data_IF_255308302281
#
_entry.id   IF_255308302281
#
_cell.length_a   1.000
_cell.length_b   1.000
_cell.length_c   1.000
_cell.angle_alpha   90.00
_cell.angle_beta   90.00
_cell.angle_gamma   90.00
#
_symmetry.space_group_name_H-M   'P 1'
#
loop_
_entity.id
_entity.type
_entity.pdbx_description
1 polymer ?
#
# COMPACT_ATOMS: atom_id res chain seq x y z
N UNK A 1 23.75 34.04 15.60
CA UNK A 1 23.60 32.24 15.87
C UNK A 1 22.57 31.85 16.38
N UNK A 2 21.08 32.94 16.26
CA UNK A 2 19.81 32.50 16.93
C UNK A 2 18.29 32.67 16.73
N UNK A 3 18.14 32.64 15.16
CA UNK A 3 16.91 32.77 14.16
C UNK A 3 17.01 31.32 13.12
N UNK A 4 18.58 30.65 12.67
CA UNK A 4 18.28 29.36 11.96
C UNK A 4 17.93 28.43 12.48
N UNK A 5 18.22 28.16 14.10
CA UNK A 5 17.70 27.08 14.69
C UNK A 5 16.13 26.75 15.54
N UNK A 6 15.64 27.76 14.73
CA UNK A 6 14.18 28.07 15.29
C UNK A 6 13.37 27.34 13.46
N UNK A 7 14.09 27.20 12.53
CA UNK A 7 13.31 26.74 11.35
C UNK A 7 13.54 25.07 10.85
N UNK A 8 14.55 24.78 11.66
CA UNK A 8 14.96 23.19 11.60
C UNK A 8 14.00 22.75 12.24
N UNK A 9 13.21 21.30 11.51
CA UNK A 9 12.28 20.64 12.37
C UNK A 9 13.24 19.82 13.44
N UNK A 10 12.52 19.53 14.61
CA UNK A 10 13.27 18.89 16.02
C UNK A 10 13.31 17.76 15.54
N UNK A 11 14.59 17.09 14.52
CA UNK A 11 14.93 16.49 14.15
C UNK A 11 15.98 15.15 15.75
N UNK A 12 15.55 14.16 16.32
CA UNK A 12 16.27 12.84 16.93
C UNK A 12 15.34 12.67 18.28
N UNK A 13 14.65 13.22 18.77
CA UNK A 13 13.88 12.03 20.20
C UNK A 13 13.09 11.37 20.29
N UNK A 14 12.30 11.13 18.76
CA UNK A 14 11.20 10.27 18.34
C UNK A 14 11.95 9.29 17.22
N UNK A 15 12.71 9.08 16.97
CA UNK A 15 12.90 8.16 16.12
C UNK A 15 13.39 6.71 16.62
N UNK A 16 13.02 5.65 16.39
CA UNK A 16 13.00 4.43 17.15
C UNK A 16 14.84 4.14 16.59
N UNK A 17 15.46 3.13 16.91
CA UNK A 17 16.82 2.79 16.88
C UNK A 17 16.45 2.04 15.04
N UNK A 18 17.62 2.62 15.00
CA UNK A 18 18.05 2.24 13.14
C UNK A 18 17.89 0.74 13.18
N UNK A 19 18.07 -0.04 14.00
CA UNK A 19 17.57 -1.92 13.74
C UNK A 19 16.36 -2.43 13.69
N UNK A 20 15.98 -1.52 14.78
CA UNK A 20 14.22 -2.02 15.15
C UNK A 20 13.07 -1.58 13.81
N UNK A 21 13.97 -0.55 13.35
CA UNK A 21 12.61 -0.36 12.14
C UNK A 21 13.66 -0.54 10.70
N UNK A 22 14.67 -1.24 10.47
CA UNK A 22 15.48 -2.48 9.66
C UNK A 22 14.69 -3.38 9.63
N UNK A 23 14.31 -3.81 10.95
CA UNK A 23 13.31 -5.21 11.09
C UNK A 23 12.21 -5.29 10.98
N UNK A 24 11.69 -3.21 11.04
CA UNK A 24 10.08 -3.20 10.71
C UNK A 24 9.74 -3.42 8.97
N UNK A 25 10.43 -2.59 8.62
CA UNK A 25 10.22 -2.51 6.91
C UNK A 25 10.90 -4.06 6.03
N UNK A 26 11.77 -4.39 6.75
CA UNK A 26 12.50 -6.26 6.60
C UNK A 26 11.23 -6.63 6.30
N UNK A 27 10.81 -7.02 7.87
CA UNK A 27 9.56 -8.09 7.95
C UNK A 27 8.08 -7.62 7.04
N UNK A 28 7.84 -6.80 6.80
CA UNK A 28 7.06 -5.96 6.07
C UNK A 28 6.66 -6.42 4.26
N UNK A 29 8.37 -6.37 4.18
CA UNK A 29 8.42 -6.42 2.57
C UNK A 29 8.73 -7.91 2.38
N UNK A 30 9.21 -8.70 3.42
CA UNK A 30 9.51 -10.37 3.55
C UNK A 30 7.65 -10.51 3.55
N UNK A 31 7.09 -10.29 4.14
CA UNK A 31 5.61 -10.71 4.14
C UNK A 31 5.43 -10.62 3.15
N UNK A 32 5.21 -9.54 2.13
CA UNK A 32 4.35 -9.64 1.32
C UNK A 32 5.25 -10.17 -0.24
N UNK A 33 6.78 -9.85 -0.09
CA UNK A 33 7.42 -10.70 -1.49
C UNK A 33 7.94 -12.30 -0.97
N UNK A 34 8.32 -12.74 0.20
CA UNK A 34 8.93 -13.97 0.22
C UNK A 34 8.59 -14.82 1.18
N UNK A 35 7.67 -14.29 2.07
CA UNK A 35 6.48 -15.43 2.96
C UNK A 35 6.03 -16.32 2.24
N UNK A 36 5.41 -16.08 0.99
CA UNK A 36 4.90 -17.06 -0.08
C UNK A 36 5.90 -17.65 -0.73
N UNK A 37 7.66 -16.94 -0.80
CA UNK A 37 8.61 -17.79 -1.63
C UNK A 37 9.94 -18.30 -1.01
N UNK A 38 9.39 -18.54 0.27
CA UNK A 38 10.42 -18.95 1.64
C UNK A 38 9.40 -20.20 1.90
N UNK A 39 8.17 -20.10 2.17
CA UNK A 39 7.68 -20.88 2.51
C UNK A 39 7.44 -22.36 1.33
N UNK A 40 7.31 -21.92 0.00
CA UNK A 40 7.56 -22.73 -1.12
C UNK A 40 8.83 -23.09 -1.41
N UNK A 41 10.18 -22.17 -1.37
CA UNK A 41 11.28 -22.68 -1.19
C UNK A 41 11.97 -23.89 -0.21
N UNK A 42 11.92 -23.75 1.10
CA UNK A 42 12.06 -23.95 2.28
C UNK A 42 11.59 -25.67 2.47
N UNK A 43 9.85 -25.77 2.41
CA UNK A 43 9.34 -27.23 2.52
C UNK A 43 9.17 -27.99 1.12
N UNK A 44 9.50 -27.54 -0.07
CA UNK A 44 9.81 -28.12 -1.77
C UNK A 44 10.52 -28.97 -2.13
N UNK A 45 9.66 -30.25 -2.11
CA UNK A 45 10.53 -31.11 -3.49
C UNK A 45 9.23 -31.92 -4.20
N UNK A 46 8.04 -32.12 -2.66
CA UNK A 46 7.19 -33.05 -3.28
C UNK A 46 5.40 -32.35 -3.10
N UNK A 47 5.33 -31.90 -2.37
CA UNK A 47 4.27 -32.01 -1.62
C UNK A 47 3.02 -30.27 -1.97
N UNK A 48 4.42 -29.50 -2.33
CA UNK A 48 3.69 -27.56 -2.70
C UNK A 48 2.72 -27.34 -2.96
N UNK A 49 2.01 -27.86 -4.00
CA UNK A 49 0.84 -27.30 -4.44
C UNK A 49 -0.38 -27.96 -3.61
N UNK A 50 -0.20 -29.08 -3.06
CA UNK A 50 -1.16 -29.42 -1.90
C UNK A 50 -0.72 -28.76 -0.25
N UNK A 51 -0.02 -28.24 -0.17
CA UNK A 51 0.18 -27.74 1.17
C UNK A 51 0.08 -25.93 0.44
N UNK A 52 0.19 -25.74 -0.38
CA UNK A 52 -0.46 -24.48 -0.74
C UNK A 52 -1.74 -24.12 -1.26
N UNK A 53 -2.32 -25.45 -1.76
CA UNK A 53 -3.76 -24.95 -1.86
C UNK A 53 -4.34 -25.32 -0.46
N UNK A 54 -3.96 -25.96 0.59
CA UNK A 54 -4.60 -26.81 1.79
C UNK A 54 -3.92 -25.19 3.07
N UNK A 55 -3.26 -24.24 2.88
CA UNK A 55 -2.30 -23.58 3.92
C UNK A 55 -3.43 -22.07 3.08
N UNK A 56 -3.43 -21.85 1.54
CA UNK A 56 -3.78 -20.72 1.13
C UNK A 56 -5.41 -20.86 0.76
N UNK A 57 -5.67 -22.47 0.39
CA UNK A 57 -7.08 -22.54 0.34
C UNK A 57 -8.05 -23.39 1.26
N UNK A 58 -7.44 -23.78 2.69
CA UNK A 58 -8.57 -24.34 3.60
C UNK A 58 -7.84 -24.11 4.92
N UNK A 59 -6.91 -23.63 5.70
CA UNK A 59 -6.58 -23.68 6.82
C UNK A 59 -6.96 -22.24 7.24
N UNK A 60 -6.55 -21.22 6.10
CA UNK A 60 -6.87 -19.65 6.52
C UNK A 60 -8.40 -19.33 6.05
N UNK A 61 -8.87 -20.19 5.47
CA UNK A 61 -10.49 -19.98 5.33
C UNK A 61 -11.05 -20.28 6.24
N UNK A 62 -10.86 -20.97 7.38
CA UNK A 62 -11.31 -21.40 8.86
C UNK A 62 -11.01 -20.98 10.19
N UNK A 63 -9.76 -19.76 9.21
CA UNK A 63 -9.42 -18.72 11.03
C UNK A 63 -10.17 -17.27 10.78
N UNK A 64 -10.59 -17.23 12.42
CA UNK A 64 -11.53 -16.05 12.75
C UNK A 64 -10.77 -14.82 12.21
N UNK A 65 -12.19 -14.24 12.17
CA UNK A 65 -11.90 -13.03 11.90
C UNK A 65 -10.79 -12.49 12.95
N UNK A 66 -9.68 -11.59 12.58
CA UNK A 66 -8.91 -11.07 13.66
C UNK A 66 -9.38 -9.61 13.96
N UNK A 67 -9.12 -8.97 15.19
CA UNK A 67 -9.31 -7.82 15.53
C UNK A 67 -8.45 -6.80 14.87
N UNK A 68 -8.27 -5.31 14.99
CA UNK A 68 -7.96 -4.33 14.81
C UNK A 68 -6.87 -4.82 15.51
N UNK A 69 -5.62 -4.26 14.93
CA UNK A 69 -4.38 -4.45 16.32
C UNK A 69 -3.43 -3.17 15.79
N UNK A 70 -3.63 -1.93 16.86
CA UNK A 70 -3.09 -0.54 16.82
C UNK A 70 -1.42 -0.88 16.67
N UNK A 71 -0.90 -1.74 17.17
CA UNK A 71 0.40 -1.89 17.69
C UNK A 71 0.70 -2.15 16.33
N UNK A 72 0.59 -3.28 15.03
CA UNK A 72 0.87 -3.23 14.02
C UNK A 72 0.63 -1.60 13.04
N UNK A 73 -0.50 -1.05 13.31
CA UNK A 73 -1.04 0.16 12.84
C UNK A 73 -0.16 1.64 13.20
N UNK A 74 0.38 1.37 14.50
CA UNK A 74 1.34 2.53 14.25
C UNK A 74 2.87 1.75 13.65
N UNK A 75 3.35 0.62 13.85
CA UNK A 75 4.61 0.18 13.24
C UNK A 75 4.58 0.27 11.70
N UNK A 76 3.32 0.48 11.12
CA UNK A 76 3.42 0.90 9.65
C UNK A 76 3.37 2.23 9.55
N UNK A 77 2.68 3.20 10.39
CA UNK A 77 2.92 4.01 10.37
C UNK A 77 4.39 4.85 11.08
N UNK A 78 5.29 4.17 11.21
CA UNK A 78 6.41 4.30 11.72
C UNK A 78 7.33 4.32 10.40
N UNK A 79 6.77 3.27 9.51
CA UNK A 79 7.75 3.15 8.49
C UNK A 79 8.10 4.73 7.39
N UNK A 80 7.12 5.29 7.70
CA UNK A 80 7.22 6.82 7.22
C UNK A 80 8.59 7.50 6.99
N UNK A 81 9.23 7.12 8.43
CA UNK A 81 10.58 8.06 8.84
C UNK A 81 11.84 7.10 8.46
N UNK A 82 11.50 6.09 8.27
CA UNK A 82 12.83 5.39 7.01
C UNK A 82 12.58 5.11 5.45
N UNK A 83 11.92 5.75 5.37
CA UNK A 83 11.25 6.08 3.24
C UNK A 83 11.04 7.51 3.02
N UNK A 84 12.49 7.65 2.82
CA UNK A 84 12.50 9.24 2.22
C UNK A 84 11.38 9.48 0.71
N UNK A 85 10.41 10.33 1.25
CA UNK A 85 9.06 10.31 0.27
C UNK A 85 8.58 11.79 1.00
N UNK A 86 8.66 12.89 0.28
CA UNK A 86 7.48 13.79 0.58
C UNK A 86 6.81 13.58 -0.23
N UNK A 87 5.21 14.06 0.64
CA UNK A 87 3.90 13.97 -0.02
C UNK A 87 3.76 15.72 0.05
N UNK A 88 2.75 15.89 -0.95
CA UNK A 88 2.29 16.82 -1.62
C UNK A 88 0.93 16.42 -1.49
N UNK A 89 0.26 17.13 -0.42
CA UNK A 89 -0.89 17.20 -0.06
C UNK A 89 -1.89 18.56 -0.87
N UNK A 90 -3.11 17.84 -1.64
CA UNK A 90 -3.30 19.15 -1.91
C UNK A 90 -4.28 20.11 -1.29
N UNK A 91 -4.49 20.99 -1.77
CA UNK A 91 -5.59 21.93 -1.27
C UNK A 91 -6.90 20.95 -1.19
N UNK A 92 -7.26 20.46 0.07
CA UNK A 92 -8.34 19.96 0.50
C UNK A 92 -9.39 21.18 0.98
N UNK A 93 -10.78 21.24 0.64
CA UNK A 93 -11.55 22.17 1.82
C UNK A 93 -11.44 22.08 3.08
N UNK A 94 -10.75 22.69 3.72
CA UNK A 94 -10.65 22.90 5.07
C UNK A 94 -12.26 23.30 5.76
N UNK A 95 -13.17 22.32 5.12
CA UNK A 95 -14.69 22.26 5.56
C UNK A 95 -14.60 21.34 6.84
N UNK A 96 -15.86 20.71 7.32
CA UNK A 96 -16.12 20.08 8.31
C UNK A 96 -16.82 18.60 7.91
N UNK A 97 -16.55 18.65 6.85
CA UNK A 97 -16.94 17.47 5.92
C UNK A 97 -15.71 16.25 6.00
N UNK A 98 -16.38 15.20 5.28
CA UNK A 98 -15.81 14.14 5.62
C UNK A 98 -14.69 13.91 4.98
N UNK A 99 -13.80 13.35 5.08
CA UNK A 99 -12.51 13.70 3.58
C UNK A 99 -11.91 11.87 2.62
N UNK A 100 -11.90 11.85 1.52
CA UNK A 100 -11.33 10.90 0.86
C UNK A 100 -10.38 10.91 0.58
N UNK A 101 -8.98 10.40 0.96
CA UNK A 101 -7.50 10.71 0.50
C UNK A 101 -7.17 10.25 -0.45
N UNK A 102 -7.07 10.58 -1.83
CA UNK A 102 -6.56 9.70 -2.89
C UNK A 102 -5.08 9.78 -3.16
N UNK A 103 -4.45 8.80 -2.49
CA UNK A 103 -3.07 8.63 -2.88
C UNK A 103 -2.66 8.38 -3.63
N UNK A 104 -1.80 8.82 -4.60
CA UNK A 104 -0.94 8.64 -5.61
C UNK A 104 0.59 8.38 -5.60
N UNK A 105 1.32 7.81 -6.28
CA UNK A 105 0.98 6.74 -7.02
C UNK A 105 0.71 5.58 -6.42
N UNK A 106 0.49 4.50 -6.34
CA UNK A 106 0.41 3.13 -5.94
C UNK A 106 2.39 2.21 -5.77
N UNK A 107 2.88 3.00 -6.66
CA UNK A 107 4.17 2.24 -6.95
C UNK A 107 3.73 0.78 -7.09
N UNK A 108 5.02 0.05 -6.73
CA UNK A 108 5.30 -1.40 -6.36
C UNK A 108 4.21 -2.11 -5.39
N UNK A 109 4.48 -1.31 -4.36
CA UNK A 109 4.01 -2.07 -2.65
C UNK A 109 3.11 -0.87 -2.47
N UNK A 110 3.52 0.42 -2.33
CA UNK A 110 2.07 1.70 -1.86
C UNK A 110 2.45 1.96 -1.00
N UNK A 111 4.44 2.09 -0.09
CA UNK A 111 4.21 2.29 1.24
C UNK A 111 4.36 3.41 1.87
N UNK A 112 4.64 4.35 0.75
CA UNK A 112 4.53 5.79 1.27
C UNK A 112 3.05 5.93 1.65
N UNK A 113 2.11 5.65 0.80
CA UNK A 113 0.84 5.82 0.63
C UNK A 113 -0.14 5.06 2.01
N UNK A 114 0.69 3.80 2.50
CA UNK A 114 0.08 3.32 3.49
C UNK A 114 0.53 4.03 4.78
N UNK A 115 2.08 4.17 5.19
CA UNK A 115 2.81 4.73 6.25
C UNK A 115 2.46 6.29 6.55
N UNK A 116 2.55 7.28 5.25
CA UNK A 116 1.87 8.74 5.71
C UNK A 116 0.51 8.79 5.85
N UNK A 117 -0.65 8.50 5.55
CA UNK A 117 -1.71 8.65 5.89
C UNK A 117 -2.95 6.88 5.32
N UNK A 118 -2.73 6.27 4.32
CA UNK A 118 -3.31 5.08 4.15
C UNK A 118 -3.86 4.41 5.37
N UNK A 119 -2.82 3.95 6.11
CA UNK A 119 -3.21 2.88 7.28
C UNK A 119 -2.90 3.74 8.65
N UNK A 120 -2.82 5.32 8.69
CA UNK A 120 -2.60 5.85 9.91
C UNK A 120 -3.67 5.36 10.63
N UNK A 121 -3.39 5.89 12.20
CA UNK A 121 -4.36 5.27 13.36
C UNK A 121 -5.93 5.99 13.00
N UNK A 122 -5.87 7.07 12.78
CA UNK A 122 -7.36 7.15 12.65
C UNK A 122 -8.25 7.27 10.97
N UNK A 123 -7.57 6.56 10.05
CA UNK A 123 -7.62 6.66 8.68
C UNK A 123 -7.85 5.26 8.41
N UNK A 124 -8.40 4.67 7.49
CA UNK A 124 -8.91 3.31 7.03
C UNK A 124 -8.45 3.41 5.64
N UNK A 125 -7.53 2.36 5.13
CA UNK A 125 -7.41 1.99 3.61
C UNK A 125 -8.34 1.14 2.94
N UNK A 126 -8.75 1.83 2.11
CA UNK A 126 -9.01 0.95 1.19
C UNK A 126 -8.29 -0.16 -0.06
N UNK A 127 -8.59 -0.98 -0.02
CA UNK A 127 -7.94 -2.22 -0.56
C UNK A 127 -8.79 -3.09 -1.22
N UNK A 128 -7.78 -3.89 -2.49
CA UNK A 128 -8.15 -4.68 -3.42
C UNK A 128 -8.89 -5.56 -2.49
N UNK A 129 -10.39 -6.26 -3.30
CA UNK A 129 -10.91 -7.48 -2.62
C UNK A 129 -10.42 -8.72 -2.65
N UNK A 130 -9.40 -9.01 -3.65
CA UNK A 130 -8.75 -10.09 -3.80
C UNK A 130 -7.75 -10.05 -2.36
N UNK A 131 -7.52 -9.08 -1.99
CA UNK A 131 -6.79 -9.16 -0.34
C UNK A 131 -7.47 -10.11 0.70
N UNK A 132 -8.61 -9.58 0.76
CA UNK A 132 -9.55 -10.37 1.57
C UNK A 132 -10.06 -11.81 1.05
N UNK A 133 -9.75 -12.01 0.07
CA UNK A 133 -9.81 -13.61 -0.49
C UNK A 133 -8.77 -14.57 -0.69
N UNK A 134 -7.61 -13.87 -0.39
CA UNK A 134 -6.25 -14.69 0.43
C UNK A 134 -6.24 -14.61 1.73
N UNK A 135 -6.48 -15.57 2.37
CA UNK A 135 -6.03 -15.83 3.61
C UNK A 135 -5.50 -15.04 4.80
N UNK A 136 -4.17 -15.44 4.29
CA UNK A 136 -2.94 -14.35 4.96
C UNK A 136 -3.08 -12.86 5.27
N UNK A 137 -3.52 -12.23 3.61
CA UNK A 137 -3.81 -11.42 3.45
C UNK A 137 -4.79 -10.85 4.02
N UNK A 138 -6.00 -11.59 4.35
CA UNK A 138 -7.21 -11.25 4.89
C UNK A 138 -6.50 -10.38 6.05
N UNK A 139 -6.17 -11.58 6.56
CA UNK A 139 -5.98 -11.41 8.45
C UNK A 139 -4.81 -10.34 8.48
N UNK A 140 -4.00 -10.00 7.58
CA UNK A 140 -3.54 -8.80 7.51
C UNK A 140 -4.02 -7.29 7.49
N UNK A 141 -4.95 -7.60 6.51
CA UNK A 141 -5.79 -6.32 6.38
C UNK A 141 -7.18 -6.14 7.46
N UNK A 142 -7.50 -7.58 8.27
CA UNK A 142 -8.40 -7.19 9.23
C UNK A 142 -8.10 -6.79 10.34
N UNK A 143 -6.54 -7.11 10.80
CA UNK A 143 -5.54 -6.63 11.45
C UNK A 143 -5.51 -5.26 11.63
N UNK A 144 -5.27 -4.77 10.39
CA UNK A 144 -5.17 -3.18 9.76
C UNK A 144 -6.13 -2.43 10.15
N UNK A 145 -7.58 -3.13 10.31
CA UNK A 145 -8.51 -2.22 9.53
C UNK A 145 -8.99 -2.04 8.53
N UNK A 146 -8.55 -2.18 7.31
CA UNK A 146 -8.67 -1.85 6.13
C UNK A 146 -10.15 -2.39 5.44
N UNK A 147 -10.66 -1.62 4.82
CA UNK A 147 -11.94 -1.93 4.11
C UNK A 147 -11.46 -2.30 2.64
N UNK A 148 -12.38 -3.26 2.10
CA UNK A 148 -12.25 -3.63 0.63
C UNK A 148 -12.76 -2.47 -0.31
N UNK A 149 -12.69 -2.48 -1.37
CA UNK A 149 -13.22 -1.45 -2.59
C UNK A 149 -14.18 -1.65 -2.86
N UNK A 150 -15.22 -3.21 -2.87
CA UNK A 150 -16.39 -3.34 -3.39
C UNK A 150 -17.29 -2.96 -3.19
N UNK A 151 -18.22 -2.51 -4.31
CA UNK A 151 -19.13 -1.24 -4.23
C UNK A 151 -19.99 -1.17 -2.69
N UNK A 152 -20.48 -2.18 -2.31
CA UNK A 152 -21.23 -2.14 -1.38
C UNK A 152 -20.65 -1.78 0.39
N UNK A 153 -19.31 -2.60 0.43
CA UNK A 153 -19.13 -2.07 1.35
C UNK A 153 -18.27 -0.66 1.74
N UNK A 154 -17.99 -0.58 0.60
CA UNK A 154 -17.41 1.07 0.29
C UNK A 154 -18.28 2.29 0.39
N UNK A 155 -19.70 2.05 -0.59
CA UNK A 155 -20.89 3.05 0.37
C UNK A 155 -21.28 2.50 1.64
N UNK A 156 -21.20 1.42 2.20
CA UNK A 156 -22.00 1.44 3.77
C UNK A 156 -20.83 1.73 4.85
N UNK A 157 -19.11 2.18 4.22
CA UNK A 157 -18.33 2.56 4.64
C UNK A 157 -18.39 4.49 4.69
N UNK A 158 -18.61 4.69 3.35
CA UNK A 158 -18.95 6.15 4.01
C UNK A 158 -20.08 6.80 4.21
N UNK A 159 -21.17 6.11 4.70
CA UNK A 159 -22.01 6.50 5.19
C UNK A 159 -21.92 6.82 6.82
N UNK A 160 -20.49 6.32 7.40
CA UNK A 160 -20.04 6.29 8.67
C UNK A 160 -19.70 7.77 8.74
N UNK A 161 -19.31 8.65 7.80
CA UNK A 161 -19.03 10.06 7.91
C UNK A 161 -17.41 10.33 8.40
N UNK A 162 -16.47 8.76 8.15
CA UNK A 162 -15.15 8.72 8.39
C UNK A 162 -14.32 8.84 7.48
N UNK A 163 -13.66 9.87 8.17
CA UNK A 163 -12.48 9.94 6.61
C UNK A 163 -11.71 8.53 6.57
N UNK A 164 -11.71 8.32 5.34
CA UNK A 164 -10.65 6.91 4.99
C UNK A 164 -9.72 7.52 3.43
N UNK A 165 -8.87 6.28 3.50
CA UNK A 165 -7.78 6.65 2.05
C UNK A 165 -8.23 5.39 1.13
N UNK A 166 -7.48 5.74 -0.02
CA UNK A 166 -7.74 4.97 -1.22
C UNK A 166 -6.76 5.21 -1.82
N UNK A 167 -6.10 4.11 -2.64
CA UNK A 167 -5.13 4.23 -4.12
C UNK A 167 -6.17 3.85 -5.24
N UNK A 168 -6.47 5.31 -5.77
CA UNK A 168 -7.32 5.25 -7.54
C UNK A 168 -6.97 4.36 -8.27
N UNK A 169 -5.55 4.60 -8.80
CA UNK A 169 -5.11 3.85 -9.73
C UNK A 169 -4.75 2.35 -9.47
N UNK A 170 -4.68 1.25 -7.88
CA UNK A 170 -4.86 0.41 -7.66
C UNK A 170 -3.50 -0.71 -8.30
N UNK A 171 -4.59 -1.84 -8.72
CA UNK A 171 -3.70 -3.35 -9.50
C UNK A 171 -2.58 -3.19 -10.56
N UNK A 172 -3.34 -1.49 -11.58
CA UNK A 172 -2.95 -0.86 -12.86
C UNK A 172 -1.92 -0.55 -12.53
N UNK A 173 -1.77 0.33 -11.35
CA UNK A 173 -0.54 1.34 -11.05
C UNK A 173 0.79 0.22 -10.74
N UNK A 174 0.12 -0.45 -10.05
CA UNK A 174 1.16 -2.04 -9.87
C UNK A 174 2.19 -2.27 -10.78
N UNK A 175 0.94 -2.88 -12.31
CA UNK A 175 1.39 -3.23 -13.24
C UNK A 175 2.37 -2.52 -13.76
N UNK A 176 1.93 -0.64 -13.82
CA UNK A 176 2.45 -0.35 -14.80
C UNK A 176 3.79 0.74 -13.92
N UNK A 177 3.90 0.07 -12.76
CA UNK A 177 4.88 0.91 -11.72
C UNK A 177 6.37 0.27 -12.88
N UNK A 178 7.20 2.04 -12.19
CA UNK A 178 8.47 1.79 -13.35
C UNK A 178 9.53 3.10 -12.60
N UNK A 179 10.73 2.64 -11.95
CA UNK A 179 11.81 2.98 -11.53
C UNK A 179 11.55 4.33 -12.08
N UNK A 180 11.91 4.21 -13.54
CA UNK A 180 12.41 5.86 -14.26
C UNK A 180 11.08 6.81 -15.10
N UNK A 181 9.71 6.23 -14.84
CA UNK A 181 8.67 6.90 -15.25
C UNK A 181 7.78 6.79 -14.44
N UNK A 182 7.23 7.50 -13.87
CA UNK A 182 6.07 7.59 -13.33
C UNK A 182 4.76 7.61 -13.78
N UNK A 183 3.52 6.84 -13.41
CA UNK A 183 2.96 6.04 -14.48
C UNK A 183 1.29 6.13 -13.23
N UNK A 184 0.58 7.11 -13.70
CA UNK A 184 -0.40 7.23 -12.77
C UNK A 184 -2.06 6.97 -13.31
N UNK A 185 -2.87 5.64 -12.67
CA UNK A 185 -4.11 5.32 -13.70
C UNK A 185 -5.39 5.32 -13.44
N UNK A 186 -5.07 7.02 -13.85
CA UNK A 186 -6.56 7.32 -13.16
C UNK A 186 -7.80 8.37 -14.28
N UNK A 187 -7.34 8.17 -15.47
CA UNK A 187 -8.22 8.87 -16.54
C UNK A 187 -9.55 7.91 -16.67
N UNK A 188 -9.78 6.96 -16.51
CA UNK A 188 -10.38 5.71 -16.41
C UNK A 188 -11.14 5.13 -15.32
N UNK A 189 -10.73 5.52 -14.05
CA UNK A 189 -11.47 5.54 -12.79
C UNK A 189 -11.81 6.76 -11.63
N UNK A 190 -12.82 6.75 -12.45
CA UNK A 190 -13.71 8.01 -11.99
C UNK A 190 -14.79 7.70 -10.73
N UNK A 191 -15.23 6.62 -10.50
CA UNK A 191 -15.76 5.92 -9.77
C UNK A 191 -15.86 6.22 -8.32
N UNK A 192 -15.12 6.34 -7.59
CA UNK A 192 -14.68 7.17 -6.18
C UNK A 192 -15.13 8.33 -6.50
N UNK A 193 -15.28 9.44 -7.53
CA UNK A 193 -15.25 10.53 -7.73
C UNK A 193 -16.47 10.82 -7.35
N UNK A 194 -17.49 9.98 -8.37
CA UNK A 194 -18.91 9.69 -8.42
C UNK A 194 -19.65 9.43 -6.84
N UNK A 195 -18.95 8.54 -6.24
CA UNK A 195 -19.37 8.00 -4.50
C UNK A 195 -19.16 9.13 -3.98
N UNK A 196 -17.93 10.02 -4.10
CA UNK A 196 -17.58 11.24 -2.97
C UNK A 196 -18.36 12.01 -3.16
N UNK A 197 -19.14 12.10 -4.07
CA UNK A 197 -19.76 13.26 -4.78
C UNK A 197 -21.30 12.97 -3.72
N UNK A 198 -21.55 11.59 -4.42
CA UNK A 198 -23.26 11.45 -4.12
C UNK A 198 -23.15 11.17 -2.65
N UNK A 199 -21.57 11.02 -1.83
CA UNK A 199 -21.62 10.81 0.08
C UNK A 199 -21.76 12.43 0.60
N UNK A 200 -21.35 13.39 -0.18
CA UNK A 200 -20.92 14.69 0.49
C UNK A 200 -19.25 14.90 0.81
N UNK A 201 -18.37 13.85 0.52
CA UNK A 201 -17.05 13.69 0.85
C UNK A 201 -16.35 14.78 0.15
N UNK A 202 -15.55 15.30 0.74
CA UNK A 202 -14.31 16.31 -0.26
C UNK A 202 -13.03 15.03 -0.54
N UNK A 203 -12.63 15.78 -1.68
CA UNK A 203 -11.42 14.30 -1.96
C UNK A 203 -10.10 15.21 -1.80
N UNK A 204 -9.34 14.36 -1.13
CA UNK A 204 -7.69 15.06 -1.23
C UNK A 204 -7.00 14.47 -1.63
N UNK A 205 -6.59 14.68 -2.91
CA UNK A 205 -5.26 14.37 -3.77
C UNK A 205 -4.07 13.99 -2.70
N UNK A 206 -3.66 13.56 -2.49
CA UNK A 206 -2.11 13.10 -2.15
C UNK A 206 -1.35 13.10 -2.49
N UNK A 207 -0.15 13.13 -3.43
CA UNK A 207 0.28 12.75 -4.31
C UNK A 207 2.20 12.46 -2.96
N UNK A 208 2.66 11.32 -3.50
CA UNK A 208 3.49 10.79 -2.85
C UNK A 208 5.18 10.70 -3.94
N UNK A 209 5.87 12.00 -3.85
CA UNK A 209 7.24 11.90 -4.18
C UNK A 209 8.36 10.71 -4.13
N UNK A 210 9.06 10.20 -4.64
CA UNK A 210 9.92 8.84 -4.90
C UNK A 210 8.99 7.08 -4.40
N UNK A 211 8.06 7.26 -4.74
CA UNK A 211 7.32 6.06 -4.46
C UNK A 211 7.95 5.26 -5.22
N UNK A 212 7.93 5.16 -6.45
CA UNK A 212 7.98 3.91 -7.49
C UNK A 212 9.36 3.98 -7.51
N UNK A 213 10.54 4.68 -7.17
CA UNK A 213 11.98 4.43 -6.76
C UNK A 213 12.55 3.73 -5.79
N UNK A 214 11.39 3.26 -4.87
CA UNK A 214 11.26 2.36 -3.79
C UNK A 214 11.89 1.10 -4.37
N UNK A 215 11.61 0.45 -4.96
CA UNK A 215 11.65 -0.63 -5.77
C UNK A 215 11.86 -0.59 -7.27
N UNK A 216 12.91 -1.30 -7.80
CA UNK A 216 13.14 -1.86 -9.12
C UNK A 216 12.02 -3.10 -9.93
N UNK A 217 11.01 -2.62 -10.72
CA UNK A 217 10.33 -3.75 -11.35
C UNK A 217 11.01 -4.90 -11.83
N UNK A 218 10.91 -6.15 -12.08
CA UNK A 218 11.59 -7.02 -12.74
C UNK A 218 11.34 -6.66 -14.20
N UNK A 219 9.50 -6.55 -14.68
CA UNK A 219 8.71 -6.47 -15.41
C UNK A 219 9.56 -5.87 -16.86
N UNK A 220 9.81 -6.18 -17.55
CA UNK A 220 10.00 -5.35 -18.95
C UNK A 220 9.47 -4.10 -19.07
N UNK A 221 9.48 -2.73 -19.06
CA UNK A 221 8.38 -1.65 -18.99
C UNK A 221 8.06 -1.06 -20.39
N UNK A 222 9.34 -1.60 -21.28
CA UNK A 222 9.45 -1.63 -22.53
C UNK A 222 8.80 -2.02 -23.48
N UNK A 223 8.58 -3.71 -23.02
CA UNK A 223 7.86 -4.22 -23.61
C UNK A 223 5.92 -4.31 -23.65
N UNK A 224 5.77 -3.40 -24.64
CA UNK A 224 4.30 -2.96 -24.91
C UNK A 224 3.15 -4.44 -24.63
N UNK A 225 3.26 -5.21 -25.83
CA UNK A 225 2.85 -6.26 -25.72
C UNK A 225 2.76 -7.08 -24.01
N UNK A 226 3.44 -7.31 -23.55
CA UNK A 226 3.76 -7.57 -22.04
C UNK A 226 2.82 -7.12 -21.10
N UNK A 227 3.07 -5.64 -21.30
CA UNK A 227 2.46 -4.71 -20.54
C UNK A 227 1.00 -5.12 -20.46
N UNK A 228 0.46 -4.93 -21.75
CA UNK A 228 -0.76 -5.21 -22.08
C UNK A 228 -1.30 -6.40 -21.80
N UNK A 229 -0.61 -7.20 -21.79
CA UNK A 229 -1.11 -8.57 -21.23
C UNK A 229 -1.49 -8.77 -19.81
N UNK A 230 -0.64 -8.26 -19.24
CA UNK A 230 -0.26 -7.80 -17.55
C UNK A 230 -1.60 -7.23 -17.31
N UNK A 231 -2.32 -6.29 -17.64
CA UNK A 231 -3.16 -5.10 -17.95
C UNK A 231 -4.14 -5.85 -17.60
N UNK A 232 -4.45 -6.46 -18.91
CA UNK A 232 -5.53 -7.28 -19.05
C UNK A 232 -5.96 -8.45 -18.20
N UNK A 233 -4.72 -8.71 -17.09
CA UNK A 233 -5.07 -10.13 -16.25
C UNK A 233 -5.57 -8.98 -15.25
N UNK A 234 -4.76 -8.45 -14.93
CA UNK A 234 -4.98 -7.15 -13.68
C UNK A 234 -6.65 -7.03 -13.25
N UNK A 235 -6.98 -6.64 -15.04
CA UNK A 235 -8.11 -6.32 -14.62
C UNK A 235 -9.41 -6.92 -14.15
N UNK A 236 -9.43 -8.71 -14.99
CA UNK A 236 -9.74 -9.62 -14.20
C UNK A 236 -9.50 -10.22 -13.67
N UNK A 237 -8.37 -10.20 -12.81
CA UNK A 237 -8.40 -10.66 -11.71
C UNK A 237 -8.35 -10.00 -10.25
N UNK A 238 -7.93 -8.89 -10.52
CA UNK A 238 -7.26 -8.19 -9.48
C UNK A 238 -6.11 -8.54 -8.81
N UNK A 239 -5.41 -9.51 -9.40
CA UNK A 239 -4.30 -9.55 -9.16
C UNK A 239 -2.55 -9.02 -10.04
N UNK A 240 -2.00 -8.39 -9.43
CA UNK A 240 -0.88 -7.48 -9.90
C UNK A 240 0.13 -9.02 -10.02
N UNK A 241 1.04 -9.15 -11.33
CA UNK A 241 1.90 -9.73 -11.54
C UNK A 241 2.78 -8.28 -11.81
N UNK A 242 4.00 -8.39 -10.68
CA UNK A 242 4.78 -7.18 -10.44
C UNK A 242 5.42 -8.00 -9.50
N UNK A 243 6.83 -8.74 -9.82
CA UNK A 243 7.93 -8.39 -8.46
C UNK A 243 8.72 -7.31 -8.76
N UNK A 244 8.49 -6.87 -7.30
CA UNK A 244 9.72 -5.22 -7.03
C UNK A 244 10.92 -5.87 -6.25
N UNK A 245 12.13 -5.88 -6.70
CA UNK A 245 13.50 -5.95 -5.51
C UNK A 245 13.88 -4.37 -5.54
N UNK A 246 14.04 -4.04 -4.16
CA UNK A 246 15.40 -3.15 -4.19
C UNK A 246 16.67 -4.27 -3.29
N UNK A 247 17.43 -2.97 -2.74
CA UNK A 247 18.66 -3.27 -1.95
C UNK A 247 18.15 -4.35 -1.39
N UNK A 248 18.52 -6.11 -1.06
CA UNK A 248 18.27 -6.73 -0.49
C UNK A 248 17.24 -7.15 -0.11
N UNK A 249 16.60 -6.87 -1.34
CA UNK A 249 14.76 -7.02 -1.30
C UNK A 249 14.29 -6.26 -0.20
N UNK A 250 14.78 -5.11 0.05
CA UNK A 250 13.90 -4.02 0.78
C UNK A 250 14.05 -2.79 0.09
N UNK A 251 12.85 -1.84 0.13
CA UNK A 251 13.18 -0.39 -0.54
C UNK A 251 14.49 0.15 -0.03
N UNK A 252 14.65 0.33 -1.71
CA UNK A 252 15.75 1.40 -2.10
C UNK A 252 15.39 2.67 -1.15
N UNK A 253 16.24 3.18 0.08
CA UNK A 253 16.06 4.28 0.72
C UNK A 253 17.11 4.99 -0.21
N UNK A 254 15.88 6.05 -0.33
CA UNK A 254 16.84 6.81 -1.16
C UNK A 254 17.90 8.00 -0.50
N UNK A 255 18.98 8.20 -0.86
CA UNK A 255 19.99 8.86 -0.53
C UNK A 255 19.83 9.91 -0.17
N UNK A 256 20.01 10.09 1.59
CA UNK A 256 19.43 11.62 1.87
C UNK A 256 20.90 12.76 1.18
N UNK A 257 20.58 13.49 0.50
CA UNK A 257 21.66 14.83 -0.47
C UNK A 257 22.31 13.91 -1.43
N UNK A 258 21.77 14.41 -2.70
CA UNK A 258 22.31 15.02 -3.71
C UNK A 258 21.59 16.23 -4.35
#
# INVERSE_FOLDING_TARGET
>A
MGLLSKLLPKRKQDEPPKLVSFLAVFTWVNTWLFFPFITFGALWYRLGILYAVGFWGGLGFLAPSMSQWDGLRVFICKMRFWIDGSEVIGSAAKGSKPALHCHHPHGAVGINGMSKGGMDTKIKAVVAPLCFRMPLCRQLMEALGAITSEKRAFQKYMQTGQDFAILPGGVEEVVLADQDRERIYLKRRKGFIKYALESGYDLVPVYHLGETQLFRVLWPQTADWAVRLRLRIAQRTQLAIGIGYGCLWMPNLLRQGE
#
